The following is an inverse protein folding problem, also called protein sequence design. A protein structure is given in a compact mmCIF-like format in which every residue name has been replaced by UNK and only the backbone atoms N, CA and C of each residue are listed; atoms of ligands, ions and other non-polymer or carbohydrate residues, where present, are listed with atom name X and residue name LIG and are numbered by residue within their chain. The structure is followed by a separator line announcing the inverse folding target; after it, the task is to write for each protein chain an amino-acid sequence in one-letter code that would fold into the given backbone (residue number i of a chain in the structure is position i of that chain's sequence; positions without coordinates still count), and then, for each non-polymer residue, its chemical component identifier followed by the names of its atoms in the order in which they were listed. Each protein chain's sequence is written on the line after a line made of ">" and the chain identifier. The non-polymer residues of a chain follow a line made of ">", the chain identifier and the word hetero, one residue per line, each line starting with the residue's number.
data_IF_476831826050
#
_entry.id   IF_476831826050
#
_cell.length_a   1.000
_cell.length_b   1.000
_cell.length_c   1.000
_cell.angle_alpha   90.00
_cell.angle_beta   90.00
_cell.angle_gamma   90.00
#
_symmetry.space_group_name_H-M   'P 1'
#
loop_
_entity.id
_entity.type
_entity.pdbx_description
1 polymer ?
#
# COMPACT_ATOMS: atom_id res chain seq x y z
N UNK A 1 5.84 -4.72 -23.30
CA UNK A 1 5.50 -3.56 -23.56
C UNK A 1 6.07 -2.84 -22.13
N UNK A 2 6.78 -1.74 -21.65
CA UNK A 2 6.95 -1.32 -20.12
C UNK A 2 6.58 0.23 -20.20
N UNK A 3 5.65 0.13 -18.51
CA UNK A 3 5.21 1.58 -18.22
C UNK A 3 6.75 2.08 -17.70
N UNK A 4 7.02 3.48 -17.20
CA UNK A 4 7.75 3.69 -16.55
C UNK A 4 6.70 4.90 -15.70
N UNK A 5 5.85 4.64 -15.67
CA UNK A 5 4.97 5.37 -14.71
C UNK A 5 3.94 4.38 -14.00
N UNK A 6 3.72 4.39 -12.80
CA UNK A 6 3.11 3.69 -11.77
C UNK A 6 1.83 3.96 -11.97
N UNK A 7 1.16 2.53 -11.85
CA UNK A 7 -0.57 2.14 -11.84
C UNK A 7 -1.13 1.25 -10.38
N UNK A 8 -2.05 1.87 -10.14
CA UNK A 8 -2.56 0.86 -9.13
C UNK A 8 -3.72 0.08 -9.92
N UNK A 9 -4.07 0.22 -11.34
CA UNK A 9 -5.16 -0.69 -12.11
C UNK A 9 -3.90 -0.90 -13.12
N UNK A 10 -3.83 -1.78 -14.01
CA UNK A 10 -2.73 -2.63 -15.09
C UNK A 10 -4.33 -1.93 -16.46
N UNK A 11 -4.10 -1.20 -17.12
CA UNK A 11 -4.87 -0.74 -18.00
C UNK A 11 -5.36 -1.78 -19.02
N UNK A 12 -6.58 -2.27 -19.33
CA UNK A 12 -6.82 -3.59 -19.85
C UNK A 12 -6.45 -3.62 -21.38
N UNK A 13 -6.45 -1.91 -22.04
CA UNK A 13 -5.57 -1.99 -23.09
C UNK A 13 -4.58 -2.36 -23.64
N UNK A 14 -3.76 -2.41 -22.55
CA UNK A 14 -2.56 -2.85 -22.51
C UNK A 14 -2.75 -4.31 -22.84
N UNK A 15 -2.97 -5.20 -22.30
CA UNK A 15 -3.01 -6.36 -22.50
C UNK A 15 -3.55 -7.18 -24.23
N UNK A 16 -4.99 -5.96 -24.35
CA UNK A 16 -5.62 -6.51 -25.60
C UNK A 16 -4.89 -6.28 -26.91
N UNK A 17 -3.72 -4.99 -27.07
CA UNK A 17 -2.67 -4.60 -27.50
C UNK A 17 -1.10 -5.08 -27.89
N UNK A 18 -1.09 -6.60 -27.11
CA UNK A 18 -0.32 -7.30 -26.50
C UNK A 18 -0.47 -8.68 -27.15
N UNK A 19 0.65 -9.06 -28.11
CA UNK A 19 0.14 -10.41 -28.39
C UNK A 19 0.65 -11.75 -27.07
N UNK A 20 -0.59 -12.59 -27.23
CA UNK A 20 -0.03 -14.04 -26.66
C UNK A 20 1.18 -14.06 -26.49
N UNK A 21 2.01 -14.44 -25.27
CA UNK A 21 3.28 -14.87 -25.09
C UNK A 21 3.91 -13.26 -24.41
N UNK A 22 3.94 -12.30 -24.83
CA UNK A 22 4.45 -11.13 -24.63
C UNK A 22 4.12 -10.84 -23.40
N UNK A 23 5.29 -9.50 -23.15
CA UNK A 23 5.43 -9.23 -21.76
C UNK A 23 4.89 -7.65 -21.44
N UNK A 24 4.54 -7.46 -20.11
CA UNK A 24 3.93 -5.92 -19.71
C UNK A 24 4.77 -5.97 -17.96
N UNK A 25 6.06 -5.13 -18.49
CA UNK A 25 6.29 -4.25 -17.21
C UNK A 25 6.19 -3.29 -16.98
N UNK A 26 5.54 -3.31 -15.18
CA UNK A 26 4.78 -1.73 -15.03
C UNK A 26 5.53 -1.63 -13.93
N UNK A 27 5.96 -0.62 -13.47
CA UNK A 27 5.46 -0.36 -11.87
C UNK A 27 4.00 0.13 -11.79
N UNK A 28 3.91 -0.59 -9.94
CA UNK A 28 2.51 -1.17 -9.59
C UNK A 28 2.37 -0.77 -8.28
N UNK A 29 1.45 0.04 -7.71
CA UNK A 29 1.62 0.23 -6.43
C UNK A 29 -0.19 0.56 -5.71
N UNK A 30 -0.23 0.78 -4.52
CA UNK A 30 -1.51 1.20 -3.66
C UNK A 30 -1.51 2.59 -3.51
N UNK A 31 -2.19 3.24 -2.67
CA UNK A 31 -2.38 4.70 -1.68
C UNK A 31 -1.31 4.52 -0.48
N UNK A 32 -1.05 3.48 0.15
CA UNK A 32 0.01 3.11 0.65
C UNK A 32 0.75 2.21 0.62
N UNK A 33 1.26 1.98 -0.40
CA UNK A 33 2.32 1.15 -0.94
C UNK A 33 2.96 1.02 -2.60
N UNK A 34 3.62 2.28 -2.56
CA UNK A 34 4.22 2.23 -4.21
C UNK A 34 5.49 1.58 -4.68
N UNK A 35 6.00 0.89 -5.11
CA UNK A 35 7.53 0.79 -5.84
C UNK A 35 7.89 -0.81 -6.23
N UNK A 36 7.04 -1.21 -6.44
CA UNK A 36 7.33 -2.67 -6.88
C UNK A 36 7.19 -2.92 -8.40
N UNK A 37 7.50 -3.54 -9.17
CA UNK A 37 7.23 -4.01 -10.46
C UNK A 37 6.70 -5.31 -10.98
N UNK A 38 5.31 -5.19 -11.64
CA UNK A 38 4.50 -6.66 -12.25
C UNK A 38 5.26 -6.72 -13.39
N UNK A 39 5.54 -7.70 -13.47
CA UNK A 39 5.63 -8.75 -14.56
C UNK A 39 4.99 -9.42 -15.03
N UNK A 40 4.38 -8.85 -15.75
CA UNK A 40 3.09 -9.79 -16.41
C UNK A 40 3.49 -11.02 -17.79
N UNK A 41 2.92 -11.63 -17.91
CA UNK A 41 3.08 -12.80 -19.21
C UNK A 41 1.39 -12.37 -19.89
N UNK A 42 1.66 -12.17 -20.62
CA UNK A 42 -0.56 -12.42 -21.72
C UNK A 42 0.31 -13.68 -22.15
N UNK A 43 -0.81 -14.48 -21.77
CA UNK A 43 -1.91 -15.55 -22.34
C UNK A 43 -2.46 -15.49 -23.35
N UNK A 44 -3.01 -16.76 -23.72
CA UNK A 44 -4.02 -17.01 -24.87
C UNK A 44 -4.98 -16.37 -25.05
N UNK A 45 -6.05 -15.98 -23.69
CA UNK A 45 -7.37 -15.55 -23.72
C UNK A 45 -7.24 -14.03 -23.09
N UNK A 46 -6.78 -13.19 -23.48
CA UNK A 46 -6.67 -11.83 -23.46
C UNK A 46 -6.97 -11.73 -21.53
N UNK A 47 -5.72 -12.61 -20.88
CA UNK A 47 -5.56 -12.12 -19.48
C UNK A 47 -4.12 -12.03 -19.64
N UNK A 48 -3.80 -11.35 -18.64
CA UNK A 48 -2.15 -11.39 -18.01
C UNK A 48 -1.73 -11.68 -16.81
N UNK A 49 -0.79 -12.31 -16.94
CA UNK A 49 -0.65 -13.04 -15.24
C UNK A 49 1.07 -13.18 -14.90
N UNK A 50 1.50 -13.06 -13.74
CA UNK A 50 2.88 -13.03 -13.49
C UNK A 50 3.07 -12.32 -11.99
N UNK A 51 4.33 -12.18 -11.78
CA UNK A 51 5.00 -11.91 -10.77
C UNK A 51 5.78 -10.55 -9.66
N UNK A 52 5.18 -10.04 -8.60
CA UNK A 52 5.57 -8.68 -8.18
C UNK A 52 7.65 -8.98 -8.13
N UNK A 53 8.16 -7.54 -7.92
CA UNK A 53 9.77 -7.83 -7.72
C UNK A 53 9.86 -6.68 -7.64
N UNK A 54 11.34 -6.62 -7.51
CA UNK A 54 12.19 -5.14 -8.01
C UNK A 54 11.69 -4.19 -6.70
N UNK A 55 12.26 -3.09 -5.83
CA UNK A 55 11.87 -1.70 -5.13
C UNK A 55 12.32 -0.70 -5.97
N UNK A 56 11.81 -0.32 -6.63
CA UNK A 56 11.57 0.73 -7.85
C UNK A 56 10.54 2.22 -7.79
N UNK A 57 10.96 3.39 -7.07
CA UNK A 57 9.93 4.41 -6.96
C UNK A 57 9.65 4.78 -8.41
N UNK A 58 8.54 4.80 -8.57
CA UNK A 58 8.15 5.98 -10.42
C UNK A 58 7.22 6.53 -10.05
N UNK A 59 7.08 7.88 -10.97
CA UNK A 59 5.72 8.41 -10.27
C UNK A 59 4.79 7.93 -11.38
N UNK A 60 3.48 8.62 -10.26
CA UNK A 60 1.74 7.63 -10.94
C UNK A 60 1.44 8.62 -12.11
N UNK A 61 0.96 7.30 -13.20
CA UNK A 61 0.25 8.30 -14.14
C UNK A 61 -1.02 9.33 -13.84
N UNK A 62 -0.83 9.92 -14.28
CA UNK A 62 -1.88 11.33 -14.08
C UNK A 62 -3.10 11.10 -13.62
N UNK A 63 -4.11 9.89 -13.97
CA UNK A 63 -5.57 9.51 -13.37
C UNK A 63 -5.27 8.78 -12.19
N UNK A 64 -4.43 8.23 -11.69
CA UNK A 64 -4.15 7.31 -11.08
C UNK A 64 -3.80 8.08 -9.39
N UNK A 65 -3.34 9.34 -9.57
CA UNK A 65 -2.02 9.83 -8.48
C UNK A 65 -2.87 10.09 -7.05
N UNK A 66 -2.19 9.76 -6.16
CA UNK A 66 -2.35 9.25 -4.59
C UNK A 66 -1.96 10.92 -4.22
N UNK A 67 -3.15 11.84 -3.32
CA UNK A 67 -2.85 12.72 -2.90
C UNK A 67 -1.62 13.10 -1.88
N UNK A 68 -0.33 13.97 -2.00
CA UNK A 68 0.59 14.27 -1.20
C UNK A 68 0.18 14.97 -0.08
N UNK A 69 -0.92 15.83 -0.19
CA UNK A 69 -0.86 16.94 1.08
C UNK A 69 -2.81 16.55 2.08
N UNK A 70 -2.30 14.55 1.92
CA UNK A 70 -3.20 14.07 3.14
C UNK A 70 -3.67 14.75 4.49
N UNK A 71 -2.23 14.58 4.94
CA UNK A 71 -2.40 15.13 6.27
C UNK A 71 -2.93 16.56 6.21
N UNK A 72 -2.71 17.97 5.72
CA UNK A 72 -2.74 18.69 5.83
C UNK A 72 -4.47 18.93 4.80
N UNK A 73 -4.95 18.52 4.39
CA UNK A 73 -6.26 18.28 3.50
C UNK A 73 -7.52 17.54 4.66
N UNK A 74 -7.02 16.81 5.58
CA UNK A 74 -7.82 15.24 6.18
C UNK A 74 -7.67 15.68 7.66
N UNK A 75 -6.91 15.71 7.86
CA UNK A 75 -6.48 15.89 9.59
C UNK A 75 -6.71 17.64 10.27
N UNK A 76 -7.44 17.72 11.26
CA UNK A 76 -7.71 19.14 11.89
C UNK A 76 -7.36 19.31 13.54
N UNK A 77 -6.85 20.04 14.10
CA UNK A 77 -7.06 20.39 15.41
C UNK A 77 -8.67 20.26 15.89
N UNK A 78 -9.68 20.73 15.55
CA UNK A 78 -10.66 20.26 15.96
C UNK A 78 -11.63 19.24 15.81
N UNK A 79 -11.00 17.98 15.48
CA UNK A 79 -11.42 16.79 15.50
C UNK A 79 -11.33 15.62 16.79
N UNK A 80 -12.32 15.77 17.30
CA UNK A 80 -12.11 14.84 18.79
C UNK A 80 -11.79 13.42 18.01
N UNK A 81 -10.74 12.77 18.46
CA UNK A 81 -10.08 11.93 18.43
C UNK A 81 -9.79 10.64 19.08
N UNK A 82 -10.04 9.69 19.41
CA UNK A 82 -9.53 8.05 20.05
C UNK A 82 -8.11 8.54 20.77
N UNK A 83 -7.81 8.06 21.66
CA UNK A 83 -6.63 8.37 22.13
C UNK A 83 -6.16 6.55 22.31
N UNK A 84 -5.11 6.01 22.27
CA UNK A 84 -4.66 4.38 22.02
C UNK A 84 -2.72 4.82 22.36
N UNK A 85 -2.28 2.99 22.88
CA UNK A 85 -1.19 2.83 23.11
C UNK A 85 -0.57 1.70 22.40
N UNK A 86 0.20 1.57 21.92
CA UNK A 86 0.71 0.52 21.26
C UNK A 86 2.63 0.74 21.48
N UNK A 87 2.56 -0.63 21.83
CA UNK A 87 3.90 -1.18 21.95
C UNK A 87 4.98 -1.04 19.96
N UNK A 88 4.23 -1.40 19.66
CA UNK A 88 4.86 -1.66 18.00
C UNK A 88 5.80 -0.10 17.10
N UNK A 89 7.02 -0.66 17.00
CA UNK A 89 7.44 0.53 16.72
C UNK A 89 7.60 0.41 14.96
N UNK A 90 7.19 1.77 14.58
CA UNK A 90 6.98 2.01 12.85
C UNK A 90 7.92 1.22 11.67
N UNK A 91 9.64 1.20 11.92
CA UNK A 91 10.38 1.02 11.63
C UNK A 91 9.90 -1.04 10.76
N UNK A 92 9.42 -1.68 11.31
CA UNK A 92 9.13 -2.99 10.94
C UNK A 92 8.33 -3.71 10.17
N UNK A 93 6.64 -2.67 10.61
CA UNK A 93 5.58 -2.38 9.58
C UNK A 93 5.79 -2.21 8.02
N UNK A 94 6.47 -0.94 7.98
CA UNK A 94 6.85 -0.14 7.05
C UNK A 94 8.13 -0.54 6.18
N UNK A 95 8.87 -1.30 6.22
CA UNK A 95 9.68 -1.77 5.42
C UNK A 95 8.97 -2.90 4.39
N UNK A 96 9.65 -2.67 3.39
CA UNK A 96 9.30 -2.79 1.94
C UNK A 96 7.93 -4.14 1.98
N UNK A 97 8.66 -5.05 1.80
CA UNK A 97 7.62 -6.55 1.71
C UNK A 97 6.25 -6.39 2.95
N UNK A 98 6.63 -5.74 4.45
CA UNK A 98 5.72 -5.91 4.93
C UNK A 98 4.69 -4.84 4.68
N UNK A 99 4.98 -3.35 4.02
CA UNK A 99 4.05 -2.37 3.61
C UNK A 99 3.40 -2.68 2.38
N UNK A 100 3.66 -3.38 1.71
CA UNK A 100 3.26 -3.71 0.55
C UNK A 100 1.94 -4.65 0.88
N UNK A 101 2.28 -5.66 1.64
CA UNK A 101 1.74 -7.07 2.18
C UNK A 101 -0.07 -6.11 2.75
N UNK A 102 0.77 -4.94 3.49
CA UNK A 102 -0.55 -4.03 4.73
C UNK A 102 -1.27 -3.44 3.40
N UNK A 103 -0.34 -2.64 2.24
CA UNK A 103 -1.45 -2.07 1.55
C UNK A 103 -2.25 -2.80 0.56
N UNK A 104 -2.13 -4.12 0.39
CA UNK A 104 -3.41 -5.13 -0.39
C UNK A 104 -4.53 -5.36 0.85
N UNK A 105 -4.43 -4.87 2.09
CA UNK A 105 -5.67 -4.60 2.64
C UNK A 105 -6.00 -3.33 2.89
N UNK A 106 -5.35 -2.06 2.65
CA UNK A 106 -5.58 -0.81 3.60
C UNK A 106 -5.24 -0.28 1.80
N UNK A 107 -5.79 -0.63 0.86
CA UNK A 107 -5.35 0.27 -0.74
C UNK A 107 -5.77 1.64 -0.80
N UNK A 108 -6.71 1.99 0.01
CA UNK A 108 -6.88 3.33 -0.26
C UNK A 108 -6.02 4.49 0.99
N UNK A 109 -5.57 3.88 1.87
CA UNK A 109 -4.80 4.60 3.04
C UNK A 109 -3.50 4.70 2.39
N UNK A 110 -3.43 6.65 2.54
CA UNK A 110 -2.25 7.11 2.24
C UNK A 110 -1.62 6.85 3.74
N UNK A 111 -0.15 6.64 3.75
CA UNK A 111 0.77 6.79 4.76
C UNK A 111 1.63 7.65 4.39
N UNK A 112 2.47 8.44 5.25
CA UNK A 112 3.07 10.01 5.64
C UNK A 112 3.80 9.43 6.78
N UNK A 113 4.98 10.04 7.01
CA UNK A 113 5.91 10.41 8.31
C UNK A 113 6.32 11.90 8.14
N UNK A 114 6.05 12.41 9.19
CA UNK A 114 6.17 13.97 9.50
C UNK A 114 7.45 14.12 10.52
N UNK A 115 8.56 14.22 10.22
CA UNK A 115 9.76 14.52 11.38
C UNK A 115 9.15 15.77 12.26
N UNK A 116 9.27 16.15 13.53
CA UNK A 116 8.96 17.42 14.07
C UNK A 116 10.25 18.31 13.52
N UNK A 117 9.89 19.69 14.12
CA UNK A 117 10.12 20.71 13.06
C UNK A 117 11.31 21.04 13.81
N UNK A 118 12.07 20.95 14.68
CA UNK A 118 13.31 20.93 15.07
C UNK A 118 14.22 19.92 15.08
N UNK A 119 15.16 20.20 14.38
CA UNK A 119 16.23 19.03 13.33
C UNK A 119 16.85 17.69 14.61
N UNK A 120 17.30 18.93 16.08
CA UNK A 120 17.81 17.74 16.95
C UNK A 120 16.30 17.27 17.69
N UNK A 121 15.16 17.03 17.05
CA UNK A 121 14.36 16.55 17.88
C UNK A 121 13.85 15.04 17.61
N UNK A 122 13.94 13.73 18.07
CA UNK A 122 14.14 12.44 17.30
C UNK A 122 12.57 12.04 17.25
N UNK A 123 11.74 12.83 17.62
CA UNK A 123 10.43 12.55 17.44
C UNK A 123 10.13 12.72 16.09
N UNK A 124 8.56 12.15 15.56
CA UNK A 124 8.04 11.62 14.13
C UNK A 124 6.78 11.22 14.55
N UNK A 125 5.94 11.26 13.87
CA UNK A 125 4.59 10.80 13.75
C UNK A 125 4.43 10.30 11.96
N UNK A 126 3.65 8.92 12.28
CA UNK A 126 3.36 8.17 11.54
C UNK A 126 1.67 8.24 11.31
N UNK A 127 1.65 8.86 9.92
CA UNK A 127 -0.08 9.58 9.90
C UNK A 127 -0.28 8.29 8.82
N UNK A 128 -1.64 7.67 8.89
CA UNK A 128 -2.50 6.85 7.91
C UNK A 128 -3.82 7.29 7.82
N UNK A 129 -4.00 7.72 6.66
CA UNK A 129 -5.15 8.74 6.11
C UNK A 129 -5.76 8.06 4.87
N UNK A 130 -7.55 8.01 5.24
CA UNK A 130 -8.34 7.43 4.17
C UNK A 130 -9.06 8.43 3.71
N UNK A 131 -8.93 9.16 2.62
CA UNK A 131 -9.37 10.35 1.50
C UNK A 131 -10.91 9.87 1.74
N UNK A 132 -11.31 8.47 1.10
CA UNK A 132 -12.67 8.06 0.93
C UNK A 132 -13.28 8.14 2.12
N UNK A 133 -13.16 8.16 3.55
CA UNK A 133 -13.64 7.93 4.74
C UNK A 133 -14.18 9.19 5.25
N UNK A 134 -12.48 10.32 5.48
CA UNK A 134 -12.05 11.16 6.10
C UNK A 134 -11.77 10.51 7.22
N UNK A 135 -11.34 9.10 7.78
CA UNK A 135 -10.62 8.52 8.84
C UNK A 135 -9.37 9.04 8.44
N UNK A 136 -8.54 9.35 9.86
CA UNK A 136 -7.40 9.05 9.73
C UNK A 136 -6.65 8.53 11.20
N UNK A 137 -5.59 8.11 11.11
CA UNK A 137 -4.75 7.71 12.47
C UNK A 137 -3.37 7.85 12.69
N UNK A 138 -3.07 8.60 13.69
CA UNK A 138 -1.64 9.29 14.17
C UNK A 138 -0.85 8.26 14.99
N UNK A 139 0.37 8.06 14.83
CA UNK A 139 1.23 6.99 15.40
C UNK A 139 2.91 8.00 15.91
N UNK A 140 2.51 8.86 17.13
CA UNK A 140 3.54 9.55 17.71
C UNK A 140 4.53 8.50 18.17
N UNK A 141 5.87 8.86 17.71
CA UNK A 141 7.00 8.08 18.06
C UNK A 141 7.99 8.72 18.38
N UNK A 142 8.38 8.23 20.16
CA UNK A 142 9.49 8.48 20.95
C UNK A 142 10.56 7.61 20.56
N UNK A 143 11.83 8.19 19.93
CA UNK A 143 12.69 6.85 19.42
C UNK A 143 13.12 6.68 21.21
N UNK A 144 13.42 5.42 21.54
CA UNK A 144 14.18 4.62 23.10
C UNK A 144 12.55 4.59 24.13
N UNK A 145 11.54 5.35 23.71
CA UNK A 145 10.47 4.89 24.53
C UNK A 145 9.41 3.35 24.07
N UNK A 146 9.36 2.84 24.83
CA UNK A 146 8.66 1.59 24.66
C UNK A 146 7.21 1.15 23.95
N UNK A 147 6.74 2.48 24.66
CA UNK A 147 5.09 2.68 23.84
C UNK A 147 4.74 4.16 23.41
N UNK A 148 4.07 4.11 22.86
CA UNK A 148 3.99 5.07 21.63
C UNK A 148 2.71 6.00 21.73
N UNK A 149 1.84 6.96 21.32
CA UNK A 149 0.87 7.38 22.10
C UNK A 149 -0.08 6.89 20.04
N UNK A 150 -0.83 6.71 20.31
CA UNK A 150 -1.93 6.70 18.75
C UNK A 150 -3.08 7.40 18.88
N UNK A 151 -3.42 8.11 17.87
CA UNK A 151 -4.52 9.01 17.76
C UNK A 151 -5.30 8.44 16.69
N UNK A 152 -6.83 8.17 16.61
CA UNK A 152 -7.98 8.07 15.66
C UNK A 152 -9.05 8.68 15.49
N UNK A 153 -9.18 9.64 14.52
CA UNK A 153 -10.53 9.50 14.00
C UNK A 153 -11.04 9.34 12.79
N UNK A 154 -12.80 9.68 12.34
CA UNK A 154 -13.76 8.97 11.68
C UNK A 154 -13.99 7.85 11.96
N UNK A 155 -15.10 6.90 11.04
CA UNK A 155 -16.02 6.08 11.39
C UNK A 155 -15.41 4.78 10.90
N UNK A 156 -13.49 5.06 10.96
CA UNK A 156 -13.11 3.86 10.53
C UNK A 156 -11.49 3.88 11.79
N UNK A 157 -10.73 2.69 12.29
CA UNK A 157 -10.25 2.57 13.02
C UNK A 157 -8.78 1.99 12.71
N UNK A 158 -8.20 2.66 12.27
CA UNK A 158 -7.12 2.55 10.72
C UNK A 158 -6.19 2.28 11.70
N UNK A 159 -5.44 2.51 13.10
CA UNK A 159 -4.61 1.88 13.85
C UNK A 159 -4.38 0.45 13.83
N UNK A 160 -5.79 0.20 14.58
CA UNK A 160 -6.23 -1.01 14.50
C UNK A 160 -6.18 -2.25 13.40
N UNK A 161 -6.98 -1.79 11.74
CA UNK A 161 -7.00 -2.06 10.76
C UNK A 161 -5.37 -3.04 10.21
N UNK A 162 -4.60 -1.38 10.73
CA UNK A 162 -2.96 -1.44 10.42
C UNK A 162 -2.18 -2.76 10.85
N UNK A 163 -2.74 -2.67 12.49
CA UNK A 163 -2.05 -3.73 12.96
C UNK A 163 -3.07 -5.17 12.85
N UNK A 164 -3.97 -5.03 12.48
CA UNK A 164 -4.41 -6.88 12.05
C UNK A 164 -3.74 -6.98 10.96
N UNK A 165 -3.65 -5.87 9.74
CA UNK A 165 -2.88 -6.16 8.50
C UNK A 165 -1.50 -6.66 8.67
N UNK A 166 -0.70 -6.31 9.42
CA UNK A 166 0.76 -6.44 9.81
C UNK A 166 0.88 -7.86 10.54
N UNK A 167 0.10 -8.04 11.49
CA UNK A 167 -0.32 -9.22 11.97
C UNK A 167 -0.78 -10.10 11.27
N UNK A 168 -1.38 -10.16 10.06
CA UNK A 168 -1.30 -11.32 9.17
C UNK A 168 -0.79 -11.64 8.43
N UNK A 169 0.24 -10.68 7.90
CA UNK A 169 1.38 -10.76 6.73
C UNK A 169 2.66 -11.52 7.97
N UNK A 170 2.70 -11.41 9.68
CA UNK A 170 3.38 -12.23 10.37
C UNK A 170 3.39 -13.89 10.60
N UNK A 171 1.13 -13.90 10.30
CA UNK A 171 1.13 -15.22 10.37
C UNK A 171 1.10 -15.88 9.20
N UNK A 172 1.21 -15.22 7.81
CA UNK A 172 1.89 -15.31 6.56
C UNK A 172 3.00 -16.23 6.21
N UNK A 173 3.83 -16.15 7.53
CA UNK A 173 5.49 -16.10 7.37
C UNK A 173 6.28 -15.18 6.98
N UNK A 174 6.25 -14.25 6.82
CA UNK A 174 6.18 -12.82 6.75
C UNK A 174 6.89 -12.70 5.51
N UNK A 175 5.95 -13.02 3.96
CA UNK A 175 6.36 -13.25 2.55
C UNK A 175 6.96 -12.35 1.94
N UNK A 176 8.38 -12.29 1.21
CA UNK A 176 8.60 -11.13 0.54
C UNK A 176 7.74 -11.13 -0.52
N UNK A 177 7.85 -9.98 -0.99
CA UNK A 177 7.24 -9.43 -2.03
C UNK A 177 6.60 -10.13 -3.34
N UNK A 178 7.82 -11.14 -3.86
CA UNK A 178 8.02 -11.83 -4.67
C UNK A 178 6.93 -13.26 -4.91
N UNK A 179 6.35 -13.19 -3.41
CA UNK A 179 5.62 -14.25 -3.39
C UNK A 179 4.12 -14.46 -3.81
N UNK A 180 3.93 -12.84 -3.87
CA UNK A 180 2.87 -12.09 -4.48
C UNK A 180 3.17 -12.28 -6.01
N UNK A 181 1.74 -12.04 -6.78
CA UNK A 181 1.52 -11.85 -7.64
C UNK A 181 0.17 -11.88 -8.44
N UNK A 182 0.09 -11.20 -9.77
CA UNK A 182 -1.29 -10.72 -9.96
C UNK A 182 -1.85 -11.12 -11.50
N UNK A 183 -3.27 -11.24 -11.71
CA UNK A 183 -3.64 -11.61 -12.68
C UNK A 183 -4.44 -10.73 -13.33
N UNK A 184 -4.51 -10.50 -14.41
CA UNK A 184 -5.38 -9.41 -14.70
C UNK A 184 -6.05 -10.09 -15.96
N UNK A 185 -7.42 -9.30 -16.00
CA UNK A 185 -8.85 -9.70 -16.80
C UNK A 185 -9.03 -8.43 -17.79
N UNK A 186 -10.14 -8.34 -18.74
CA UNK A 186 -11.26 -7.74 -18.76
C UNK A 186 -11.93 -7.00 -17.60
N UNK A 187 -12.11 -7.86 -16.76
CA UNK A 187 -13.55 -7.21 -15.55
C UNK A 187 -12.58 -7.52 -14.01
N UNK A 188 -11.27 -7.78 -14.19
CA UNK A 188 -10.72 -8.02 -12.71
C UNK A 188 -9.11 -7.50 -12.93
N UNK A 189 -8.81 -7.41 -11.66
CA UNK A 189 -7.34 -7.47 -11.40
C UNK A 189 -6.65 -8.00 -9.68
N UNK A 190 -6.73 -9.28 -10.05
CA UNK A 190 -6.95 -10.19 -9.10
C UNK A 190 -5.03 -10.16 -8.52
N UNK A 191 -4.87 -9.93 -7.19
CA UNK A 191 -3.93 -10.69 -6.28
C UNK A 191 -3.41 -11.75 -5.53
N UNK A 192 -2.56 -12.81 -5.62
CA UNK A 192 -2.59 -13.51 -5.07
C UNK A 192 -1.38 -14.12 -4.68
N UNK A 193 -1.18 -15.13 -3.94
CA UNK A 193 0.15 -15.10 -3.44
C UNK A 193 0.49 -16.35 -3.04
N UNK A 194 1.57 -17.27 -3.70
CA UNK A 194 2.61 -18.67 -3.71
C UNK A 194 1.32 -18.56 -5.36
N UNK A 195 0.54 -19.09 -5.33
CA UNK A 195 -0.32 -19.53 -6.52
C UNK A 195 -1.71 -18.63 -6.73
N UNK A 196 -1.66 -18.64 -8.35
CA UNK A 196 -3.01 -17.72 -8.80
C UNK A 196 -4.66 -18.03 -8.45
N UNK A 197 -4.69 -19.47 -6.80
CA UNK A 197 -5.97 -20.14 -6.25
C UNK A 197 -6.02 -19.41 -5.34
N UNK A 198 -5.16 -18.52 -4.82
CA UNK A 198 -4.79 -18.50 -3.31
C UNK A 198 -4.64 -16.60 -3.70
N UNK A 199 -5.81 -16.37 -3.60
CA UNK A 199 -6.17 -14.72 -4.01
C UNK A 199 -6.02 -14.17 -2.63
N UNK A 200 -5.77 -13.03 -2.74
CA UNK A 200 -5.54 -11.85 -1.49
C UNK A 200 -6.17 -10.84 -1.09
N UNK A 201 -6.40 -10.24 -2.77
CA UNK A 201 -7.16 -9.24 -2.94
C UNK A 201 -7.43 -8.96 -4.75
N UNK A 202 -9.02 -8.80 -4.41
CA UNK A 202 -9.86 -8.14 -6.15
C UNK A 202 -10.15 -6.69 -6.17
N UNK A 203 -9.68 -6.94 -7.20
CA UNK A 203 -10.35 -5.61 -7.55
C UNK A 203 -10.89 -5.36 -8.97
N UNK A 204 -12.02 -4.60 -9.02
CA UNK A 204 -12.86 -4.20 -10.10
C UNK A 204 -12.60 -3.63 -11.04
#
# INVERSE_FOLDING_TARGET
>A
MISTAAVNRVPYHWIAQTRPGGKIISPWGNAFHNGVLADLQVGPHGTASGRFGGNVAFMWVRDQRVTREAVEIFVSDDHEFRVGRTELYPLEPLKFDASFAIGLRMPTVINDIVFASDEDDPRFTVWLVDPGSGSWASWHVHPGEASHEVRQYGPRELFSEFESAYQWWLDSGSPAVDRFGMTVSSNHQLIWMDAPTNIITSML
#
